data_IF_612160895625
#
_entry.id   IF_612160895625
#
_cell.length_a   1.000
_cell.length_b   1.000
_cell.length_c   1.000
_cell.angle_alpha   90.00
_cell.angle_beta   90.00
_cell.angle_gamma   90.00
#
_symmetry.space_group_name_H-M   'P 1'
#
loop_
_entity.id
_entity.type
_entity.pdbx_description
1 polymer ?
#
# COMPACT_ATOMS: atom_id res chain seq x y z
N UNK A 1 0.91 -7.70 -15.93
CA UNK A 1 0.71 -8.33 -14.75
C UNK A 1 1.24 -8.02 -13.44
N UNK A 2 0.13 -8.03 -12.26
CA UNK A 2 1.42 -7.83 -10.94
C UNK A 2 2.28 -9.04 -10.60
N UNK A 3 3.14 -7.92 -10.16
CA UNK A 3 4.38 -8.80 -9.99
C UNK A 3 4.97 -8.52 -8.62
N UNK A 4 5.21 -9.52 -8.03
CA UNK A 4 5.63 -8.99 -6.29
C UNK A 4 7.46 -9.33 -6.13
N UNK A 5 8.00 -8.77 -5.02
CA UNK A 5 9.86 -9.06 -4.73
C UNK A 5 9.52 -9.25 -3.42
N UNK A 6 10.64 -9.99 -3.08
CA UNK A 6 10.84 -10.47 -1.51
C UNK A 6 11.63 -8.78 -0.74
N UNK A 7 12.23 -8.26 -1.84
CA UNK A 7 13.09 -6.70 -1.51
C UNK A 7 13.13 -6.04 -2.66
N UNK A 8 13.85 -4.67 -2.13
CA UNK A 8 14.57 -4.30 -3.00
C UNK A 8 15.89 -3.82 -3.67
N UNK A 9 16.01 -3.51 -5.02
CA UNK A 9 16.83 -4.01 -5.92
C UNK A 9 17.28 -2.84 -5.84
N UNK A 10 18.48 -2.03 -6.78
CA UNK A 10 18.93 -1.29 -7.36
C UNK A 10 17.87 -0.36 -8.45
N UNK A 11 17.25 -0.98 -9.44
CA UNK A 11 16.02 -0.89 -10.17
C UNK A 11 14.73 -0.11 -9.83
N UNK A 12 14.41 -0.77 -8.35
CA UNK A 12 13.55 -0.10 -7.90
C UNK A 12 13.60 0.69 -6.95
N UNK A 13 14.89 1.11 -6.38
CA UNK A 13 15.13 1.95 -5.58
C UNK A 13 15.22 3.66 -6.59
N UNK A 14 16.19 3.27 -7.82
CA UNK A 14 16.05 4.20 -9.01
C UNK A 14 14.63 4.37 -9.82
N UNK A 15 14.25 3.53 -9.69
CA UNK A 15 12.10 4.35 -10.12
C UNK A 15 11.65 4.75 -9.03
N UNK A 16 11.85 4.84 -7.70
CA UNK A 16 11.14 5.08 -6.46
C UNK A 16 11.42 7.29 -6.55
N UNK A 17 13.22 7.01 -6.30
CA UNK A 17 13.63 8.14 -6.48
C UNK A 17 13.61 8.98 -7.84
N UNK A 18 13.03 8.72 -9.05
CA UNK A 18 12.86 9.38 -10.59
C UNK A 18 11.27 10.29 -10.12
N UNK A 19 10.50 9.09 -9.20
CA UNK A 19 9.22 10.07 -10.08
C UNK A 19 9.05 11.53 -8.53
N UNK A 20 8.22 12.43 -9.43
CA UNK A 20 8.26 13.86 -9.02
C UNK A 20 7.08 13.82 -7.55
N UNK A 21 6.46 12.74 -6.77
CA UNK A 21 6.02 12.50 -5.74
C UNK A 21 6.07 11.06 -5.16
N UNK A 22 5.52 10.92 -4.22
CA UNK A 22 4.82 9.55 -3.79
C UNK A 22 3.68 9.63 -2.93
N UNK A 23 3.09 8.27 -2.58
CA UNK A 23 1.69 8.88 -1.80
C UNK A 23 2.00 7.92 -0.95
N UNK A 24 1.53 7.84 1.06
CA UNK A 24 1.51 7.02 1.82
C UNK A 24 0.04 6.94 2.25
N UNK A 25 -0.25 5.89 2.38
CA UNK A 25 -1.53 5.17 2.67
C UNK A 25 -1.30 4.69 4.26
N UNK A 26 -2.12 5.37 4.99
CA UNK A 26 -2.19 4.24 6.54
C UNK A 26 -3.51 4.21 7.26
N UNK A 27 -4.21 3.36 8.09
CA UNK A 27 -5.06 3.66 8.62
C UNK A 27 -5.49 3.05 9.92
N UNK A 28 -6.12 3.64 10.81
CA UNK A 28 -5.91 3.42 12.52
C UNK A 28 -6.63 1.77 12.22
N UNK A 29 -6.58 1.17 13.44
CA UNK A 29 -7.26 -0.24 13.87
C UNK A 29 -9.10 0.25 13.90
N UNK A 30 -9.30 0.89 14.38
CA UNK A 30 -10.63 0.72 14.93
C UNK A 30 -11.10 1.59 14.62
N UNK A 31 -11.10 2.50 13.54
CA UNK A 31 -11.29 3.86 12.51
C UNK A 31 -12.05 3.84 11.42
N UNK A 32 -13.12 4.92 11.03
CA UNK A 32 -13.84 4.55 10.16
C UNK A 32 -12.65 5.50 8.59
N UNK A 33 -11.72 6.55 9.26
CA UNK A 33 -11.15 7.06 7.97
C UNK A 33 -9.43 6.64 7.40
N UNK A 34 -9.43 6.44 6.25
CA UNK A 34 -8.38 6.15 5.49
C UNK A 34 -8.04 6.82 5.04
N UNK A 35 -6.37 7.19 5.91
CA UNK A 35 -5.52 8.41 5.66
C UNK A 35 -4.35 8.06 3.89
N UNK A 36 -4.71 9.59 3.38
CA UNK A 36 -4.03 8.76 1.96
C UNK A 36 -3.41 10.57 1.88
N UNK A 37 -1.74 10.47 1.69
CA UNK A 37 -1.25 11.51 1.53
C UNK A 37 0.06 11.89 0.09
N UNK A 38 0.00 12.78 -0.50
CA UNK A 38 1.11 13.09 -1.37
C UNK A 38 2.22 13.44 -1.19
N UNK A 39 3.09 13.40 -1.23
CA UNK A 39 4.54 13.70 -0.72
C UNK A 39 5.64 13.81 -1.93
N UNK A 40 5.75 15.11 -2.23
CA UNK A 40 6.79 15.70 -3.21
C UNK A 40 8.08 15.52 -2.47
N UNK A 41 9.32 15.43 -3.99
CA UNK A 41 10.11 15.53 -4.02
C UNK A 41 10.67 14.08 -3.47
N UNK A 42 10.58 12.96 -3.89
CA UNK A 42 11.71 12.01 -3.11
C UNK A 42 12.82 12.08 -3.13
N UNK A 43 13.41 12.58 -4.20
CA UNK A 43 15.16 12.86 -3.96
C UNK A 43 15.34 13.84 -2.89
N UNK A 44 14.26 14.18 -2.10
CA UNK A 44 14.73 15.09 -1.28
C UNK A 44 14.15 14.89 0.37
N UNK A 45 13.38 13.85 0.02
CA UNK A 45 12.31 13.49 1.12
C UNK A 45 12.07 12.14 1.59
N UNK A 46 12.99 11.11 0.99
CA UNK A 46 12.40 9.64 0.63
C UNK A 46 14.17 9.22 0.76
N UNK A 47 14.58 8.41 1.43
CA UNK A 47 15.95 7.27 0.77
C UNK A 47 15.58 5.99 1.17
N UNK A 48 16.48 4.84 0.25
CA UNK A 48 16.40 3.51 0.80
C UNK A 48 17.57 3.21 1.48
N UNK A 49 17.49 3.07 2.49
CA UNK A 49 18.77 2.69 3.31
C UNK A 49 19.25 1.04 3.49
N UNK A 50 18.06 0.60 2.43
CA UNK A 50 18.70 -1.08 2.60
C UNK A 50 17.41 -1.63 1.82
N UNK A 51 18.07 -3.31 1.36
CA UNK A 51 17.23 -4.43 1.07
C UNK A 51 15.28 -3.97 1.31
N UNK A 52 15.31 -3.81 2.36
CA UNK A 52 14.02 -3.65 2.88
C UNK A 52 13.65 -2.68 3.70
N UNK A 53 14.69 -1.64 3.74
CA UNK A 53 14.65 -0.33 4.70
C UNK A 53 14.69 0.75 3.94
N UNK A 54 13.53 1.65 4.43
CA UNK A 54 13.49 2.79 3.39
C UNK A 54 12.88 4.08 4.67
N UNK A 55 12.74 5.38 4.49
CA UNK A 55 12.62 6.36 5.16
C UNK A 55 12.46 7.60 4.86
N UNK A 56 11.07 8.28 4.65
CA UNK A 56 10.94 9.44 4.65
C UNK A 56 10.84 10.71 5.41
N UNK A 57 11.20 11.67 5.32
CA UNK A 57 11.12 12.60 6.31
C UNK A 57 9.66 13.33 6.38
N UNK A 58 8.74 13.40 7.99
CA UNK A 58 7.81 14.03 7.83
C UNK A 58 8.30 15.67 8.22
N UNK A 59 7.63 16.38 7.89
CA UNK A 59 7.62 18.23 8.15
C UNK A 59 6.17 18.22 8.03
N UNK A 60 6.64 19.51 8.99
CA UNK A 60 5.07 20.18 9.41
C UNK A 60 4.23 20.90 8.30
N UNK A 61 3.04 20.89 8.37
CA UNK A 61 2.26 21.39 7.18
C UNK A 61 0.61 20.73 7.20
N UNK A 62 1.12 19.28 7.70
CA UNK A 62 -0.52 18.80 7.43
C UNK A 62 -0.49 18.07 8.94
N UNK A 63 -1.65 17.77 8.91
CA UNK A 63 -2.14 16.59 9.88
C UNK A 63 -1.27 15.33 10.26
N UNK A 64 -1.23 14.58 11.48
CA UNK A 64 -0.41 13.38 12.19
C UNK A 64 -1.20 11.97 11.95
N UNK A 65 -2.10 11.94 10.66
CA UNK A 65 -2.98 10.88 10.56
C UNK A 65 -2.03 9.44 10.32
N UNK A 66 -0.83 9.88 9.51
CA UNK A 66 0.01 8.76 9.51
C UNK A 66 0.95 8.43 10.81
N UNK A 67 1.51 9.35 11.01
CA UNK A 67 1.88 9.32 13.09
C UNK A 67 1.30 8.37 13.59
N UNK A 68 -0.13 9.04 13.76
CA UNK A 68 -1.00 8.52 15.09
C UNK A 68 -0.92 6.65 14.18
N UNK A 69 -1.60 6.41 13.52
CA UNK A 69 -2.04 5.15 12.67
C UNK A 69 -0.15 4.09 13.07
N UNK A 70 0.70 4.92 12.67
CA UNK A 70 1.96 3.94 13.24
C UNK A 70 2.16 3.69 14.18
N UNK A 71 2.13 4.58 15.65
CA UNK A 71 1.88 4.65 16.75
C UNK A 71 0.71 3.17 16.98
N UNK A 72 -0.28 3.33 16.85
CA UNK A 72 -1.40 2.33 16.97
C UNK A 72 -0.90 0.75 16.64
N UNK A 73 -0.40 1.00 15.28
CA UNK A 73 -1.08 -0.44 14.47
C UNK A 73 0.62 -0.63 13.54
N UNK A 74 1.68 0.32 13.25
CA UNK A 74 2.61 0.02 12.41
C UNK A 74 2.24 -0.04 10.92
N UNK A 75 0.88 -0.03 10.15
CA UNK A 75 0.78 -0.45 9.01
C UNK A 75 0.79 0.42 8.05
N UNK A 76 1.81 0.74 7.05
CA UNK A 76 1.54 2.07 6.08
C UNK A 76 1.91 1.21 4.28
N UNK A 77 1.67 1.79 3.81
CA UNK A 77 2.11 1.73 2.31
C UNK A 77 2.31 2.84 1.76
N UNK A 78 3.68 2.40 0.88
CA UNK A 78 4.20 3.69 -0.09
C UNK A 78 4.23 3.10 -1.64
N UNK A 79 3.69 4.53 -2.16
CA UNK A 79 3.09 4.13 -3.69
C UNK A 79 3.85 5.35 -4.61
N UNK A 80 4.63 4.89 -5.58
CA UNK A 80 5.09 5.37 -7.15
C UNK A 80 4.31 4.89 -8.20
N UNK A 81 4.41 6.14 -9.01
CA UNK A 81 3.34 6.50 -9.79
C UNK A 81 4.31 6.74 -11.00
N UNK A 82 4.49 6.15 -12.13
CA UNK A 82 5.26 6.28 -13.46
C UNK A 82 4.34 7.72 -14.58
N UNK A 83 4.71 8.85 -14.48
CA UNK A 83 4.14 9.81 -15.36
C UNK A 83 5.05 10.08 -16.27
N UNK A 84 5.90 9.23 -16.87
CA UNK A 84 6.75 9.38 -18.25
C UNK A 84 5.94 7.92 -19.40
N UNK A 85 6.84 7.51 -19.94
CA UNK A 85 6.43 6.52 -21.13
C UNK A 85 5.74 5.10 -20.50
N UNK A 86 6.59 4.81 -19.79
CA UNK A 86 6.39 3.47 -18.99
C UNK A 86 5.11 3.66 -18.36
N UNK A 87 4.42 2.96 -18.24
CA UNK A 87 3.47 3.03 -17.29
C UNK A 87 3.53 2.19 -16.23
N UNK A 88 4.06 2.21 -14.82
CA UNK A 88 4.55 1.39 -13.95
C UNK A 88 3.85 2.26 -12.46
N UNK A 89 3.66 0.91 -11.37
CA UNK A 89 3.10 1.28 -10.21
C UNK A 89 3.81 0.79 -9.23
N UNK A 90 4.63 1.42 -8.24
CA UNK A 90 5.22 0.29 -7.32
C UNK A 90 4.08 1.08 -6.76
N UNK A 91 4.71 -0.26 -5.16
CA UNK A 91 3.58 -0.20 -3.44
C UNK A 91 4.71 -1.08 -2.92
N UNK A 92 5.22 -0.13 -1.92
CA UNK A 92 5.55 -1.07 -0.43
C UNK A 92 4.83 -1.18 0.59
N UNK A 93 5.00 -2.63 1.10
CA UNK A 93 4.17 -2.58 2.02
C UNK A 93 4.82 -2.99 2.96
N UNK A 94 4.33 -2.45 4.58
CA UNK A 94 5.33 -1.92 5.44
C UNK A 94 5.15 -1.84 7.07
N UNK A 95 5.65 -2.21 7.90
CA UNK A 95 5.75 -1.53 9.02
C UNK A 95 6.17 -0.23 9.45
N UNK A 96 5.74 0.54 10.02
CA UNK A 96 6.41 1.94 10.23
C UNK A 96 6.99 2.14 11.75
N UNK A 97 7.97 2.72 11.44
CA UNK A 97 8.41 2.90 13.07
C UNK A 97 8.26 4.99 13.07
N UNK A 98 8.32 5.24 14.26
CA UNK A 98 7.99 7.13 13.97
C UNK A 98 9.24 7.51 15.06
N UNK A 99 10.41 8.08 14.11
CA UNK A 99 11.34 8.64 15.13
C UNK A 99 11.58 10.16 15.05
N UNK A 100 11.01 11.25 16.18
CA UNK A 100 10.66 12.38 16.62
C UNK A 100 12.18 12.98 15.96
N UNK A 101 11.82 14.27 16.12
CA UNK A 101 13.60 15.23 16.04
C UNK A 101 14.35 14.87 17.55
N UNK A 102 13.23 14.87 18.98
CA UNK A 102 13.77 14.54 20.05
C UNK A 102 14.75 12.83 20.14
N UNK A 103 14.60 12.27 19.37
CA UNK A 103 14.76 11.21 19.70
C UNK A 103 16.23 11.09 19.26
N UNK A 104 16.99 10.16 19.84
CA UNK A 104 18.48 9.93 19.74
C UNK A 104 18.99 9.02 18.57
N UNK A 105 18.25 8.51 17.75
CA UNK A 105 17.79 7.89 16.95
C UNK A 105 17.72 8.83 15.31
N UNK A 106 17.25 9.83 15.85
CA UNK A 106 17.09 10.81 14.79
C UNK A 106 17.99 11.20 13.82
N UNK A 107 19.24 11.80 14.45
CA UNK A 107 20.62 12.23 13.70
C UNK A 107 21.24 11.22 13.32
N UNK A 108 21.49 10.20 13.62
CA UNK A 108 22.53 9.22 12.88
C UNK A 108 21.00 8.65 11.58
N UNK A 109 19.96 8.54 11.88
CA UNK A 109 19.46 8.29 10.30
C UNK A 109 19.30 9.28 9.57
N UNK A 110 18.90 10.43 10.07
CA UNK A 110 18.87 11.62 9.31
C UNK A 110 20.33 11.59 8.14
N UNK A 111 21.64 11.81 9.31
CA UNK A 111 23.19 11.40 8.35
C UNK A 111 22.81 10.32 7.57
N UNK A 112 21.92 9.05 7.81
CA UNK A 112 22.26 7.81 6.64
C UNK A 112 21.42 8.38 5.22
N UNK A 113 20.24 8.97 5.65
CA UNK A 113 19.46 9.53 4.46
C UNK A 113 20.17 10.76 3.82
N UNK A 114 21.21 11.58 3.89
CA UNK A 114 22.18 12.08 3.53
C UNK A 114 21.93 13.56 3.77
N UNK A 115 22.24 14.83 2.67
CA UNK A 115 21.88 16.50 2.74
C UNK A 115 19.96 15.92 2.31
N UNK A 116 19.05 14.87 2.62
CA UNK A 116 17.60 15.21 2.39
C UNK A 116 17.30 15.87 4.02
N UNK A 117 17.56 15.75 4.91
CA UNK A 117 17.29 16.55 6.21
C UNK A 117 17.85 17.95 6.84
N UNK A 118 17.51 18.54 5.76
CA UNK A 118 18.04 20.26 5.95
C UNK A 118 16.31 20.58 5.78
N UNK A 119 15.13 19.83 5.85
CA UNK A 119 13.97 20.24 5.46
C UNK A 119 13.52 21.61 6.36
N UNK A 120 13.14 22.84 6.06
CA UNK A 120 12.75 23.49 7.40
C UNK A 120 11.18 22.85 7.62
N UNK A 121 11.40 22.32 9.05
CA UNK A 121 9.81 21.98 9.18
C UNK A 121 9.85 20.93 9.32
N UNK A 122 11.22 20.15 9.84
CA UNK A 122 10.87 18.52 9.93
C UNK A 122 10.82 18.08 11.33
N UNK A 123 9.57 17.64 11.55
CA UNK A 123 9.40 16.91 12.99
C UNK A 123 9.53 15.32 13.03
N UNK A 124 9.60 14.19 12.18
CA UNK A 124 9.98 13.36 12.32
C UNK A 124 10.08 12.65 11.13
N UNK A 125 10.78 11.53 11.15
CA UNK A 125 11.60 10.71 9.86
C UNK A 125 10.54 9.64 10.48
N UNK A 126 9.95 8.71 9.22
CA UNK A 126 9.30 7.66 9.54
C UNK A 126 9.74 6.58 9.04
N UNK A 127 10.82 5.79 9.64
CA UNK A 127 11.27 4.31 9.25
C UNK A 127 10.44 3.26 8.68
N UNK A 128 10.71 2.78 7.55
CA UNK A 128 9.89 1.59 7.21
C UNK A 128 10.50 0.41 6.72
N UNK A 129 9.91 -0.45 7.54
CA UNK A 129 10.60 -2.05 7.00
C UNK A 129 9.36 -2.90 6.13
N UNK A 130 9.91 -3.06 5.12
CA UNK A 130 9.57 -3.38 3.79
C UNK A 130 9.40 -4.41 3.53
N UNK A 131 8.08 -5.18 3.83
CA UNK A 131 8.42 -6.86 3.94
C UNK A 131 7.83 -7.03 3.04
N UNK A 132 6.95 -6.77 1.79
CA UNK A 132 6.47 -6.90 0.21
C UNK A 132 6.41 -5.80 -0.45
N UNK A 133 6.90 -5.98 -1.66
CA UNK A 133 7.13 -4.60 -3.21
C UNK A 133 6.16 -5.48 -3.81
N UNK A 134 5.25 -4.68 -4.75
CA UNK A 134 4.34 -5.21 -5.65
C UNK A 134 4.70 -4.09 -6.72
N UNK A 135 5.04 -4.35 -8.44
CA UNK A 135 4.84 -3.64 -8.93
C UNK A 135 3.36 -4.23 -9.77
N UNK A 136 2.64 -3.35 -10.66
CA UNK A 136 1.41 -3.15 -11.63
C UNK A 136 1.51 -2.35 -12.33
N UNK A 137 0.64 -2.59 -13.66
CA UNK A 137 0.64 -1.78 -14.73
C UNK A 137 0.13 -0.44 -14.08
N UNK A 138 0.35 0.69 -14.89
CA UNK A 138 0.30 1.99 -14.63
C UNK A 138 -0.63 2.56 -15.73
N UNK A 139 -1.55 1.67 -16.99
CA UNK A 139 -2.26 1.97 -17.79
C UNK A 139 -3.37 3.10 -17.93
N UNK A 140 -3.47 3.04 -17.09
CA UNK A 140 -4.68 4.11 -16.35
C UNK A 140 -3.83 5.45 -16.07
N UNK A 141 -2.60 5.47 -15.62
CA UNK A 141 -1.74 6.37 -15.40
C UNK A 141 -1.59 7.94 -16.29
N UNK A 142 -2.30 8.58 -16.16
CA UNK A 142 -1.44 9.77 -16.86
C UNK A 142 0.12 10.29 -17.36
N UNK A 143 -0.02 10.80 -18.33
CA UNK A 143 1.43 11.34 -18.61
C UNK A 143 1.68 12.31 -18.62
N UNK A 144 2.62 13.05 -17.79
CA UNK A 144 3.19 14.41 -17.77
C UNK A 144 3.70 14.62 -18.68
N UNK A 145 3.20 16.36 -19.39
CA UNK A 145 4.12 16.72 -20.77
C UNK A 145 5.17 17.23 -20.93
N UNK A 146 6.35 16.21 -22.08
CA UNK A 146 7.65 16.60 -22.45
C UNK A 146 8.16 15.43 -21.39
N UNK A 147 7.84 14.39 -20.42
CA UNK A 147 8.47 13.13 -20.33
C UNK A 147 9.25 12.91 -21.34
N UNK A 148 10.59 13.15 -21.05
CA UNK A 148 11.34 12.27 -22.43
C UNK A 148 11.77 10.52 -21.98
N UNK A 149 11.53 9.92 -22.85
CA UNK A 149 11.68 8.70 -22.85
C UNK A 149 12.97 8.14 -22.35
N UNK A 150 13.26 8.40 -21.02
CA UNK A 150 14.59 7.99 -20.16
C UNK A 150 15.48 6.40 -20.60
N UNK A 151 15.36 6.00 -21.76
CA UNK A 151 15.44 4.21 -21.67
C UNK A 151 16.39 3.88 -20.60
N UNK A 152 15.61 3.30 -19.45
CA UNK A 152 16.18 2.65 -18.11
C UNK A 152 15.93 1.30 -18.78
N UNK A 153 17.33 0.37 -17.54
CA UNK A 153 16.72 -1.18 -18.14
C UNK A 153 15.31 -1.78 -17.31
N UNK A 154 14.48 -1.15 -16.48
CA UNK A 154 13.39 -1.35 -15.76
C UNK A 154 12.15 -1.15 -16.89
N UNK A 155 12.11 -0.11 -17.67
CA UNK A 155 11.45 0.35 -19.02
C UNK A 155 11.48 -1.26 -19.81
N UNK A 156 11.96 -1.40 -20.21
CA UNK A 156 12.53 -2.59 -21.94
C UNK A 156 11.34 -3.83 -20.61
N UNK A 157 11.35 -4.17 -19.31
CA UNK A 157 10.65 -5.03 -18.69
C UNK A 157 8.48 -4.60 -18.71
N UNK A 158 8.61 -3.76 -18.79
CA UNK A 158 7.17 -2.57 -18.76
C UNK A 158 6.92 -2.70 -20.49
N UNK A 159 7.88 -2.88 -21.19
CA UNK A 159 7.77 -3.16 -23.02
C UNK A 159 7.74 -4.74 -22.92
N UNK A 160 7.60 -5.48 -22.73
CA UNK A 160 7.01 -6.71 -22.83
C UNK A 160 5.85 -6.71 -22.39
N UNK A 161 5.32 -6.29 -21.23
CA UNK A 161 3.74 -6.36 -20.94
C UNK A 161 2.92 -5.48 -21.15
N UNK A 162 3.66 -4.56 -22.06
CA UNK A 162 2.94 -2.97 -23.22
C UNK A 162 3.34 -3.13 -24.11
N UNK A 163 2.57 -4.05 -24.80
CA UNK A 163 2.86 -4.02 -26.41
C UNK A 163 3.13 -2.18 -27.32
N UNK A 164 4.27 -3.02 -28.01
CA UNK A 164 5.02 -1.61 -28.61
C UNK A 164 4.04 -0.22 -29.14
N UNK A 165 4.28 0.88 -28.49
CA UNK A 165 3.69 2.23 -28.81
C UNK A 165 5.13 3.01 -28.90
N UNK A 166 5.73 3.00 -29.84
CA UNK A 166 6.33 3.59 -30.41
C UNK A 166 5.56 3.98 -31.39
N UNK A 167 5.17 5.39 -31.98
CA UNK A 167 4.24 6.05 -32.69
C UNK A 167 2.93 6.44 -32.34
N UNK A 168 2.58 7.75 -32.41
CA UNK A 168 1.85 8.38 -32.19
C UNK A 168 0.61 8.56 -31.24
N UNK A 169 1.16 9.29 -29.84
CA UNK A 169 0.24 9.87 -28.87
C UNK A 169 -0.10 11.10 -28.99
N UNK A 170 -1.02 11.38 -30.11
CA UNK A 170 -1.70 12.67 -30.92
C UNK A 170 -2.88 12.86 -29.01
N UNK A 171 -1.98 13.70 -28.51
CA UNK A 171 -3.33 14.57 -27.76
C UNK A 171 -4.65 14.38 -27.97
N UNK A 172 -4.79 13.37 -27.14
CA UNK A 172 -6.28 13.60 -26.22
C UNK A 172 -6.28 14.40 -24.79
N UNK A 173 -7.21 15.06 -24.74
CA UNK A 173 -7.62 15.93 -23.84
C UNK A 173 -6.64 16.75 -23.03
N UNK A 174 -5.74 17.27 -22.98
CA UNK A 174 -4.38 18.31 -22.31
C UNK A 174 -5.21 18.98 -21.25
N UNK A 175 -5.66 18.08 -20.06
CA UNK A 175 -5.80 19.55 -18.56
C UNK A 175 -4.51 19.20 -17.85
N UNK A 176 -4.35 21.06 -17.51
CA UNK A 176 -2.57 21.07 -16.94
C UNK A 176 -1.76 20.22 -16.64
N UNK A 177 -1.24 20.28 -18.06
CA UNK A 177 -0.02 19.56 -18.21
C UNK A 177 0.24 17.79 -18.09
N UNK A 178 -1.16 17.66 -18.08
CA UNK A 178 -1.51 15.86 -18.25
C UNK A 178 -1.99 15.17 -19.51
N UNK A 179 -1.87 14.23 -19.84
CA UNK A 179 -2.35 13.53 -21.16
C UNK A 179 -2.55 12.21 -20.99
N UNK A 180 -4.07 11.77 -20.99
CA UNK A 180 -4.77 10.09 -20.99
C UNK A 180 -3.25 8.99 -21.65
N UNK A 181 -3.38 8.20 -21.38
CA UNK A 181 -3.26 7.04 -22.02
C UNK A 181 -3.83 6.34 -23.01
N UNK A 182 -3.69 5.78 -23.66
CA UNK A 182 -4.83 4.96 -24.63
C UNK A 182 -4.54 3.56 -24.33
N UNK A 183 -3.56 3.27 -23.50
CA UNK A 183 -2.84 1.59 -23.42
C UNK A 183 -4.09 0.50 -22.18
N UNK A 184 -4.76 1.59 -21.83
CA UNK A 184 -5.84 0.62 -21.14
C UNK A 184 -7.13 0.54 -22.10
N UNK A 185 -7.40 1.25 -23.11
CA UNK A 185 -8.19 0.95 -23.95
C UNK A 185 -7.79 -0.28 -24.99
N UNK A 186 -6.96 -0.01 -25.42
CA UNK A 186 -5.86 -0.73 -26.17
C UNK A 186 -5.88 -2.47 -25.54
N UNK A 187 -5.58 -2.10 -23.92
CA UNK A 187 -5.99 -3.60 -23.88
C UNK A 187 -7.09 -4.25 -23.34
N UNK A 188 -7.88 -3.33 -23.02
CA UNK A 188 -9.44 -4.26 -23.12
C UNK A 188 -9.81 -4.47 -24.03
N UNK A 189 -10.15 -3.84 -25.10
CA UNK A 189 -10.60 -4.08 -26.72
C UNK A 189 -9.23 -5.46 -26.89
N UNK A 190 -8.02 -5.60 -26.77
CA UNK A 190 -7.48 -6.90 -26.96
C UNK A 190 -7.91 -8.31 -26.15
N UNK A 191 -8.14 -8.06 -24.94
CA UNK A 191 -8.19 -8.76 -24.13
C UNK A 191 -10.53 -9.53 -24.24
N UNK A 192 -11.23 -8.62 -24.59
CA UNK A 192 -12.11 -8.80 -25.44
C UNK A 192 -12.74 -9.43 -26.76
N UNK A 193 -11.82 -9.13 -27.44
CA UNK A 193 -11.07 -9.79 -28.77
C UNK A 193 -10.75 -11.19 -28.34
N UNK A 194 -9.46 -11.58 -27.53
CA UNK A 194 -9.38 -12.98 -27.39
C UNK A 194 -10.02 -13.71 -26.43
N UNK A 195 -11.30 -12.94 -26.20
CA UNK A 195 -12.62 -13.45 -24.96
C UNK A 195 -12.16 -13.80 -23.74
N UNK A 196 -10.69 -13.05 -23.12
CA UNK A 196 -9.90 -13.50 -22.08
C UNK A 196 -10.08 -12.68 -20.70
N UNK A 197 -11.07 -11.96 -20.86
CA UNK A 197 -11.50 -10.67 -19.79
C UNK A 197 -11.90 -11.58 -18.99
N UNK A 198 -12.66 -12.40 -18.84
CA UNK A 198 -13.40 -13.62 -17.70
C UNK A 198 -12.34 -14.29 -16.98
N UNK A 199 -11.49 -14.89 -17.60
CA UNK A 199 -10.08 -15.53 -17.37
C UNK A 199 -8.74 -14.90 -16.69
N UNK A 200 -8.95 -13.95 -16.96
CA UNK A 200 -8.31 -12.70 -16.49
C UNK A 200 -8.84 -12.38 -15.00
N UNK A 201 -9.98 -12.10 -14.58
CA UNK A 201 -11.33 -12.00 -13.78
C UNK A 201 -11.14 -12.99 -12.52
N UNK A 202 -11.24 -13.74 -13.01
CA UNK A 202 -10.99 -15.40 -12.22
C UNK A 202 -9.69 -15.76 -11.66
N UNK A 203 -8.85 -15.22 -12.21
CA UNK A 203 -7.39 -15.28 -11.71
C UNK A 203 -6.67 -13.79 -10.76
N UNK A 204 -7.79 -12.56 -10.98
CA UNK A 204 -6.60 -11.63 -10.63
C UNK A 204 -7.51 -10.72 -10.11
N UNK A 205 -9.46 -11.27 -9.82
CA UNK A 205 -10.00 -10.32 -9.58
C UNK A 205 -10.84 -11.01 -8.42
N UNK A 206 -10.39 -12.57 -8.02
CA UNK A 206 -11.54 -13.06 -6.87
C UNK A 206 -11.32 -12.99 -6.01
N UNK A 207 -10.11 -12.55 -5.44
CA UNK A 207 -9.86 -12.42 -4.20
C UNK A 207 -8.50 -11.55 -3.65
N UNK A 208 -8.74 -10.61 -2.80
CA UNK A 208 -7.54 -9.61 -2.21
C UNK A 208 -6.12 -9.76 -1.69
N UNK A 209 -5.23 -9.67 -1.78
CA UNK A 209 -3.96 -9.39 -0.80
C UNK A 209 -4.11 -10.25 0.43
N UNK A 210 -5.14 -9.99 1.28
CA UNK A 210 -5.09 -10.35 2.57
C UNK A 210 -6.57 -11.58 2.84
N UNK A 211 -6.91 -12.05 1.76
CA UNK A 211 -7.70 -13.06 1.19
C UNK A 211 -8.97 -12.64 1.45
N UNK A 212 -9.62 -11.09 1.41
CA UNK A 212 -11.11 -10.88 1.01
C UNK A 212 -11.66 -11.30 0.22
N UNK A 213 -12.82 -11.56 0.02
CA UNK A 213 -13.56 -12.10 -1.22
C UNK A 213 -13.85 -10.78 -2.19
N UNK A 214 -13.08 -11.15 -3.39
CA UNK A 214 -13.32 -10.27 -4.59
C UNK A 214 -14.80 -10.06 -5.23
N UNK A 215 -14.55 -10.50 -6.46
CA UNK A 215 -15.49 -9.83 -7.70
C UNK A 215 -16.08 -11.66 -7.63
N UNK A 216 -17.99 -11.34 -7.54
CA UNK A 216 -18.48 -12.47 -7.27
C UNK A 216 -18.64 -12.95 -8.88
N UNK A 217 -18.54 -12.07 -9.67
CA UNK A 217 -18.51 -12.97 -11.40
C UNK A 217 -17.30 -13.86 -11.65
N UNK A 218 -16.18 -13.17 -10.83
CA UNK A 218 -14.63 -14.28 -11.20
C UNK A 218 -15.24 -15.21 -10.02
N UNK A 219 -15.72 -15.43 -8.83
CA UNK A 219 -15.48 -16.17 -8.03
C UNK A 219 -16.59 -17.15 -8.26
N UNK A 220 -17.86 -16.83 -9.01
CA UNK A 220 -18.46 -18.34 -9.49
C UNK A 220 -18.03 -18.62 -10.51
N UNK A 221 -16.84 -17.66 -11.50
CA UNK A 221 -16.61 -18.39 -12.45
C UNK A 221 -15.60 -19.09 -11.77
N UNK A 222 -14.58 -19.20 -11.37
CA UNK A 222 -14.34 -20.73 -9.82
C UNK A 222 -14.80 -21.66 -9.24
N UNK A 223 -16.24 -21.45 -9.52
CA UNK A 223 -16.87 -22.71 -8.25
C UNK A 223 -16.84 -22.14 -7.18
N UNK A 224 -16.33 -20.99 -7.11
CA UNK A 224 -16.74 -20.65 -5.62
C UNK A 224 -18.24 -20.80 -4.77
N UNK A 225 -18.43 -20.82 -3.42
CA UNK A 225 -19.98 -21.02 -3.37
C UNK A 225 -19.99 -19.47 -2.07
N UNK A 226 -20.52 -18.64 -2.62
CA UNK A 226 -20.66 -17.61 -2.46
C UNK A 226 -20.68 -16.92 -0.81
N UNK A 227 -22.32 -17.82 -0.50
CA UNK A 227 -22.38 -17.40 0.90
C UNK A 227 -21.15 -18.41 2.18
N UNK A 228 -20.91 -19.58 1.83
CA UNK A 228 -19.65 -20.26 2.36
C UNK A 228 -18.39 -19.55 3.00
N UNK A 229 -17.99 -18.87 1.57
CA UNK A 229 -16.64 -17.89 1.53
C UNK A 229 -16.99 -17.02 2.16
N UNK A 230 -17.68 -15.96 1.97
CA UNK A 230 -18.40 -14.41 2.55
C UNK A 230 -18.36 -14.95 4.38
N UNK A 231 -19.23 -16.27 4.61
CA UNK A 231 -19.17 -16.56 5.93
C UNK A 231 -17.78 -16.97 6.40
N UNK A 232 -17.08 -17.53 5.65
CA UNK A 232 -15.63 -17.95 5.91
C UNK A 232 -14.87 -16.87 6.65
N UNK A 233 -14.80 -15.71 5.63
CA UNK A 233 -14.58 -14.56 5.64
C UNK A 233 -14.74 -13.80 6.80
N UNK A 234 -16.28 -13.84 7.36
CA UNK A 234 -16.63 -12.87 8.57
C UNK A 234 -16.32 -13.75 9.27
N UNK A 235 -16.01 -15.27 9.80
CA UNK A 235 -15.49 -15.86 11.04
C UNK A 235 -13.91 -15.69 11.07
N UNK A 236 -13.15 -15.51 9.97
CA UNK A 236 -11.88 -15.08 9.78
C UNK A 236 -11.66 -13.94 10.87
N UNK A 237 -12.39 -12.94 9.83
CA UNK A 237 -12.08 -11.24 10.85
C UNK A 237 -12.46 -11.70 12.14
N UNK A 238 -13.27 -12.16 12.51
CA UNK A 238 -13.76 -12.29 14.33
C UNK A 238 -12.63 -12.97 15.05
N UNK A 239 -12.06 -14.21 14.56
CA UNK A 239 -11.14 -14.81 14.46
C UNK A 239 -9.27 -13.87 14.94
N UNK A 240 -9.59 -12.61 13.98
CA UNK A 240 -8.20 -11.73 13.87
C UNK A 240 -8.15 -10.76 15.39
N UNK A 241 -9.01 -10.59 16.35
CA UNK A 241 -9.64 -10.08 17.14
C UNK A 241 -9.44 -10.82 18.81
N UNK A 242 -8.70 -11.40 18.31
CA UNK A 242 -7.70 -12.43 19.87
C UNK A 242 -7.50 -11.68 20.71
N UNK A 243 -6.97 -10.64 20.91
CA UNK A 243 -6.53 -8.97 21.77
C UNK A 243 -7.95 -9.10 22.63
N UNK A 244 -9.21 -8.23 21.58
CA UNK A 244 -10.26 -7.97 22.33
C UNK A 244 -11.06 -9.27 22.94
N UNK A 245 -10.97 -10.63 22.43
CA UNK A 245 -11.74 -11.71 23.01
C UNK A 245 -10.98 -12.21 24.24
N UNK A 246 -9.83 -12.31 24.47
CA UNK A 246 -9.00 -12.18 25.63
C UNK A 246 -9.50 -11.11 26.56
N UNK A 247 -9.08 -9.81 26.22
CA UNK A 247 -9.99 -8.78 27.30
C UNK A 247 -11.21 -9.20 27.80
N UNK A 248 -12.15 -9.32 26.91
CA UNK A 248 -13.44 -9.84 27.13
C UNK A 248 -13.69 -11.21 27.91
N UNK A 249 -13.08 -12.12 27.88
CA UNK A 249 -13.25 -12.99 29.15
C UNK A 249 -12.25 -12.76 30.34
N UNK A 250 -11.74 -12.02 30.88
CA UNK A 250 -10.50 -11.64 31.47
C UNK A 250 -11.68 -10.34 32.67
N UNK A 251 -12.29 -9.71 31.59
CA UNK A 251 -13.33 -8.52 31.96
C UNK A 251 -14.22 -9.48 32.42
N UNK A 252 -14.70 -10.50 32.23
CA UNK A 252 -16.52 -11.17 32.29
C UNK A 252 -15.32 -11.88 33.67
N UNK A 253 -14.61 -12.53 33.68
CA UNK A 253 -13.96 -13.48 34.97
C UNK A 253 -13.84 -12.58 36.16
N UNK A 254 -13.06 -11.24 36.17
CA UNK A 254 -13.09 -10.03 37.17
C UNK A 254 -14.69 -9.97 37.42
N UNK A 255 -15.61 -9.45 36.88
CA UNK A 255 -16.76 -9.28 37.25
C UNK A 255 -17.51 -10.87 37.76
N UNK A 256 -17.80 -11.48 37.41
CA UNK A 256 -18.01 -13.05 38.24
C UNK A 256 -17.41 -13.05 39.65
N UNK A 257 -16.24 -12.67 39.74
CA UNK A 257 -15.54 -12.92 40.72
C UNK A 257 -15.91 -11.89 41.99
N UNK A 258 -15.97 -10.26 41.30
CA UNK A 258 -16.77 -9.21 42.29
C UNK A 258 -18.42 -9.57 42.47
N UNK A 259 -18.97 -9.98 41.47
CA UNK A 259 -20.45 -10.74 42.11
C UNK A 259 -20.18 -11.66 42.70
N UNK A 260 -19.54 -13.15 42.86
CA UNK A 260 -19.56 -13.99 43.61
C UNK A 260 -18.84 -13.45 45.19
N UNK A 261 -17.50 -12.63 45.28
CA UNK A 261 -17.49 -12.03 46.68
C UNK A 261 -18.63 -11.27 47.11
N UNK A 262 -18.73 -10.26 46.73
CA UNK A 262 -20.57 -9.34 47.01
C UNK A 262 -21.59 -10.19 47.95
N UNK A 263 -21.78 -11.65 47.42
CA UNK A 263 -23.05 -12.47 47.71
C UNK A 263 -23.75 -12.29 46.35
N UNK A 264 -23.94 -12.01 45.68
CA UNK A 264 -24.91 -11.24 44.39
C UNK A 264 -24.82 -12.71 43.50
N UNK A 265 -24.13 -13.16 43.37
CA UNK A 265 -23.81 -14.69 42.39
C UNK A 265 -23.10 -15.68 43.49
N UNK A 266 -24.16 -17.19 43.30
CA UNK A 266 -23.50 -18.06 44.03
C UNK A 266 -23.06 -18.87 42.66
N UNK A 267 -21.47 -18.67 42.74
CA UNK A 267 -20.89 -19.71 41.34
C UNK A 267 -20.50 -21.09 42.53
N UNK A 268 -21.53 -22.03 42.61
CA UNK A 268 -21.28 -23.66 42.24
C UNK A 268 -20.24 -24.51 41.36
N UNK A 269 -18.96 -24.55 42.37
CA UNK A 269 -18.08 -25.44 41.30
C UNK A 269 -18.44 -26.60 41.60
N UNK A 270 -18.91 -27.15 40.80
CA UNK A 270 -19.83 -29.12 41.07
C UNK A 270 -18.00 -29.48 40.04
N UNK A 271 -17.78 -30.29 41.20
CA UNK A 271 -15.88 -31.11 40.60
C UNK A 271 -16.72 -32.77 40.61
#
# INVERSE_FOLDING_TARGET
>A
MVKFYPSINSDHAEFMLKQPLFYVASAPYAGKHVNLSPKGQPSRSFAVLGQNSVAYVDATGSGCETIAHVYENGRVTVMFCSFGVSPKIMRLFCRGTVVELGDERFGPLAAQMGKLVSLPGARAIILLDVYKLQTSCGFGVPLIRGSKSTTTPWESEAEEDGQKTHDEEKRVGSAHGFSDRRTMDKWATAMNEKRALLGYQKNSNFQSLDGLPGLRTARRARGQWILLDDTKARVRRLMRQWDAMIAGTLIMVLVMVVLSNSGILVVEVRV
#
